data_IF_244440468462
#
_entry.id   IF_244440468462
#
_cell.length_a   1.000
_cell.length_b   1.000
_cell.length_c   1.000
_cell.angle_alpha   90.00
_cell.angle_beta   90.00
_cell.angle_gamma   90.00
#
_symmetry.space_group_name_H-M   'P 1'
#
loop_
_entity.id
_entity.type
_entity.pdbx_description
1 polymer ?
#
# COMPACT_ATOMS: atom_id res chain seq x y z
N UNK A 1 -10.61 10.20 14.98
CA UNK A 1 -9.09 10.27 15.26
C UNK A 1 -8.09 10.05 14.45
N UNK A 2 -8.44 9.00 13.13
CA UNK A 2 -7.80 7.81 12.25
C UNK A 2 -7.32 8.96 11.29
N UNK A 3 -8.39 10.36 10.79
CA UNK A 3 -8.17 11.34 9.43
C UNK A 3 -7.20 12.12 10.08
N UNK A 4 -6.77 12.66 11.33
CA UNK A 4 -5.74 13.22 11.79
C UNK A 4 -4.37 12.32 11.92
N UNK A 5 -4.39 11.41 12.95
CA UNK A 5 -2.93 10.14 12.42
C UNK A 5 -2.77 10.64 10.82
N UNK A 6 -3.87 9.80 9.69
CA UNK A 6 -3.56 9.69 8.48
C UNK A 6 -2.92 11.01 7.92
N UNK A 7 -3.27 12.01 8.54
CA UNK A 7 -2.77 13.53 7.66
C UNK A 7 -1.45 13.85 8.24
N UNK A 8 -0.66 13.30 9.80
CA UNK A 8 0.84 13.14 9.66
C UNK A 8 1.47 11.99 8.99
N UNK A 9 0.82 11.46 8.96
CA UNK A 9 1.80 10.60 7.53
C UNK A 9 2.15 11.62 6.09
N UNK A 10 1.32 12.32 5.98
CA UNK A 10 2.31 13.54 5.07
C UNK A 10 3.25 14.65 5.64
N UNK A 11 3.57 14.49 6.65
CA UNK A 11 4.40 15.06 7.29
C UNK A 11 5.98 15.25 6.77
N UNK A 12 6.82 16.60 6.73
CA UNK A 12 7.73 16.42 5.82
C UNK A 12 9.08 15.29 6.58
N UNK A 13 8.87 15.45 8.04
CA UNK A 13 9.58 14.86 9.19
C UNK A 13 9.37 13.43 8.98
N UNK A 14 10.46 12.35 8.50
CA UNK A 14 10.32 11.23 8.35
C UNK A 14 9.67 10.53 9.87
N UNK A 15 10.56 10.86 11.15
CA UNK A 15 10.43 10.45 12.59
C UNK A 15 8.76 10.56 12.74
N UNK A 16 8.48 11.63 12.58
CA UNK A 16 7.48 12.01 12.43
C UNK A 16 6.02 11.16 11.90
N UNK A 17 6.53 10.70 10.31
CA UNK A 17 5.30 10.01 9.99
C UNK A 17 5.62 8.67 10.25
N UNK A 18 6.61 7.56 10.92
CA UNK A 18 6.93 6.84 11.81
C UNK A 18 6.35 6.58 12.79
N UNK A 19 6.33 7.86 13.73
CA UNK A 19 5.33 7.20 14.52
C UNK A 19 3.99 7.66 14.87
N UNK A 20 3.35 8.28 13.24
CA UNK A 20 2.27 8.16 13.07
C UNK A 20 1.87 6.88 12.67
N UNK A 21 2.73 5.83 12.01
CA UNK A 21 2.17 4.46 11.03
C UNK A 21 2.01 3.98 12.79
N UNK A 22 2.70 4.23 13.66
CA UNK A 22 2.61 3.53 14.83
C UNK A 22 1.52 3.64 15.65
N UNK A 23 1.52 4.72 15.65
CA UNK A 23 -0.17 5.35 16.45
C UNK A 23 -1.19 4.67 15.57
N UNK A 24 -1.31 4.65 14.32
CA UNK A 24 -2.21 4.17 12.95
C UNK A 24 -2.79 2.81 13.53
N UNK A 25 -1.43 2.11 13.86
CA UNK A 25 -1.48 0.17 13.72
C UNK A 25 -1.82 0.12 15.22
N UNK A 26 -2.05 1.06 16.54
CA UNK A 26 -2.52 0.80 17.82
C UNK A 26 -3.80 1.21 17.62
N UNK A 27 -4.36 2.16 16.74
CA UNK A 27 -5.59 2.65 16.94
C UNK A 27 -6.47 1.56 16.27
N UNK A 28 -5.50 0.98 14.96
CA UNK A 28 -6.26 -0.24 13.85
C UNK A 28 -6.43 -1.57 15.06
N UNK A 29 -5.48 -1.85 15.57
CA UNK A 29 -6.06 -3.28 16.21
C UNK A 29 -7.28 -2.85 17.48
N UNK A 30 -7.64 -2.10 17.64
CA UNK A 30 -8.95 -1.63 18.29
C UNK A 30 -9.79 -1.43 17.37
N UNK A 31 -9.56 -0.17 16.74
CA UNK A 31 -10.74 0.32 15.56
C UNK A 31 -10.36 0.34 14.45
N UNK A 32 -10.11 -0.86 13.73
CA UNK A 32 -9.68 -1.15 12.24
C UNK A 32 -10.85 -0.32 11.31
N UNK A 33 -11.87 -0.45 11.72
CA UNK A 33 -13.15 -0.07 10.79
C UNK A 33 -13.41 1.48 10.74
N UNK A 34 -12.89 2.30 11.81
CA UNK A 34 -12.48 3.38 11.45
C UNK A 34 -11.43 3.69 10.71
N UNK A 35 -10.18 3.57 10.58
CA UNK A 35 -9.19 3.29 10.10
C UNK A 35 -9.47 3.40 8.74
N UNK A 36 -10.04 2.11 8.50
CA UNK A 36 -10.28 1.45 6.84
C UNK A 36 -11.45 2.54 6.58
N UNK A 37 -11.69 2.92 7.20
CA UNK A 37 -13.31 4.49 6.32
C UNK A 37 -12.70 5.23 6.21
N UNK A 38 -11.26 6.11 7.09
CA UNK A 38 -10.40 6.93 6.72
C UNK A 38 -9.41 7.12 5.47
N UNK A 39 -9.22 5.86 5.13
CA UNK A 39 -8.14 5.24 4.09
C UNK A 39 -9.23 5.28 3.02
N UNK A 40 -10.37 5.13 3.21
CA UNK A 40 -11.19 4.71 2.18
C UNK A 40 -11.66 6.36 1.61
N UNK A 41 -11.98 7.28 2.38
CA UNK A 41 -12.02 8.87 2.18
C UNK A 41 -11.25 9.07 1.58
N UNK A 42 -9.87 8.91 1.87
CA UNK A 42 -8.73 9.58 0.94
C UNK A 42 -8.62 8.73 -0.13
N UNK A 43 -8.78 7.70 -0.48
CA UNK A 43 -8.76 6.94 -1.74
C UNK A 43 -9.93 7.63 -2.62
N UNK A 44 -10.96 7.96 -2.34
CA UNK A 44 -12.18 8.82 -2.93
C UNK A 44 -11.54 10.48 -2.66
N UNK A 45 -11.18 10.87 -2.63
CA UNK A 45 -10.69 11.98 -2.44
C UNK A 45 -9.29 12.02 -3.35
N UNK A 46 -8.86 11.44 -4.07
CA UNK A 46 -7.65 11.11 -4.58
C UNK A 46 -6.26 11.56 -3.87
N UNK A 47 -6.57 11.56 -2.71
CA UNK A 47 -5.32 12.16 -2.12
C UNK A 47 -4.25 11.59 -2.34
N UNK A 48 -2.76 12.44 -2.93
CA UNK A 48 -1.72 11.89 -3.61
C UNK A 48 -0.52 12.22 -2.65
N UNK A 49 -0.73 12.38 -1.22
CA UNK A 49 0.52 13.10 -0.15
C UNK A 49 1.31 11.46 -0.47
N UNK A 50 2.64 11.64 0.18
CA UNK A 50 3.23 10.58 0.80
C UNK A 50 3.12 9.32 1.65
N UNK A 51 2.34 10.06 2.55
CA UNK A 51 1.50 8.73 3.20
C UNK A 51 0.88 8.08 2.67
N UNK A 52 0.27 8.01 1.59
CA UNK A 52 -0.25 6.72 1.25
C UNK A 52 0.41 5.64 1.01
N UNK A 53 1.63 5.84 0.25
CA UNK A 53 2.65 4.58 0.29
C UNK A 53 2.56 3.72 1.65
N UNK A 54 2.48 4.19 2.85
CA UNK A 54 2.42 3.41 3.94
C UNK A 54 1.12 2.91 4.09
N UNK A 55 0.17 2.86 4.15
CA UNK A 55 -1.02 2.41 4.59
C UNK A 55 -1.46 0.97 3.93
N UNK A 56 -0.92 0.70 2.71
CA UNK A 56 -0.68 -0.95 2.03
C UNK A 56 0.03 -1.82 3.33
N UNK A 57 0.99 -1.25 3.93
CA UNK A 57 1.53 -2.22 5.01
C UNK A 57 0.91 -1.97 6.12
N UNK A 58 -0.11 -0.63 6.73
CA UNK A 58 -0.34 -0.87 7.86
C UNK A 58 -2.03 -2.05 7.82
N UNK A 59 -2.10 -1.90 6.61
CA UNK A 59 -3.25 -3.04 6.52
C UNK A 59 -3.22 -4.42 6.36
N UNK A 60 -1.82 -4.95 5.77
CA UNK A 60 -1.44 -6.23 5.88
C UNK A 60 -0.75 -7.30 7.33
N UNK A 61 -0.44 -5.71 8.21
CA UNK A 61 -0.31 -5.51 9.65
C UNK A 61 -1.36 -6.24 10.32
N UNK A 62 -2.66 -5.59 10.18
CA UNK A 62 -3.85 -6.15 10.83
C UNK A 62 -4.22 -7.72 10.55
N UNK A 63 -4.39 -7.71 9.55
CA UNK A 63 -4.87 -9.53 8.96
C UNK A 63 -6.23 -9.84 9.20
N UNK A 64 -6.87 -9.27 10.04
CA UNK A 64 -8.44 -9.56 10.18
C UNK A 64 -9.10 -8.08 10.50
N UNK A 65 -9.95 -7.41 9.53
CA UNK A 65 -10.07 -8.68 8.27
C UNK A 65 -9.29 -8.37 7.39
N UNK A 66 -9.17 -9.88 6.10
CA UNK A 66 -8.42 -9.58 5.30
C UNK A 66 -8.18 -8.33 4.36
N UNK A 67 -6.96 -7.96 4.22
CA UNK A 67 -6.95 -6.54 3.73
C UNK A 67 -6.99 -6.60 2.68
N UNK A 68 -7.28 -7.69 1.29
CA UNK A 68 -7.08 -7.56 -0.32
C UNK A 68 -7.94 -6.56 -0.43
N UNK A 69 -9.16 -7.11 -0.46
CA UNK A 69 -10.10 -6.27 -1.16
C UNK A 69 -9.88 -4.34 -0.82
N UNK A 70 -9.44 -4.31 0.15
CA UNK A 70 -9.34 -2.48 0.34
C UNK A 70 -7.75 -2.27 -0.15
N UNK A 71 -7.01 -2.62 -0.06
CA UNK A 71 -5.49 -3.23 -1.39
C UNK A 71 -5.72 -3.10 -2.30
N UNK A 72 -6.63 -3.24 -2.75
CA UNK A 72 -7.09 -3.59 -4.65
C UNK A 72 -7.62 -2.21 -5.43
N UNK A 73 -8.04 -1.59 -4.04
CA UNK A 73 -7.69 0.00 -4.62
C UNK A 73 -6.91 1.05 -4.78
N UNK A 74 -5.62 0.59 -3.94
CA UNK A 74 -4.26 1.31 -4.34
C UNK A 74 -3.79 0.89 -5.74
N UNK A 75 -3.94 0.23 -6.00
CA UNK A 75 -3.16 -0.77 -7.37
C UNK A 75 -4.03 0.65 -8.47
N UNK A 76 -5.06 1.20 -8.21
CA UNK A 76 -5.50 2.37 -9.19
C UNK A 76 -5.08 3.83 -8.83
N UNK A 77 -3.88 3.35 -8.05
CA UNK A 77 -3.90 4.80 -7.40
C UNK A 77 -3.01 5.61 -8.57
N UNK A 78 -2.96 6.83 -8.71
CA UNK A 78 -2.05 7.65 -9.91
C UNK A 78 -0.38 7.54 -9.89
N UNK A 79 -0.09 8.08 -8.58
CA UNK A 79 1.17 7.85 -7.89
C UNK A 79 1.62 6.36 -8.20
N UNK A 80 2.95 6.04 -8.92
CA UNK A 80 3.77 4.51 -8.92
C UNK A 80 3.77 4.47 -7.75
N UNK A 81 4.62 5.18 -6.94
CA UNK A 81 5.26 4.84 -5.74
C UNK A 81 4.10 4.12 -4.40
N UNK A 82 2.80 4.53 -4.74
CA UNK A 82 1.67 4.06 -3.50
C UNK A 82 1.44 2.79 -4.44
N UNK A 83 1.46 2.30 -5.80
CA UNK A 83 0.87 0.78 -6.38
C UNK A 83 2.29 0.16 -5.90
N UNK A 84 3.39 0.47 -6.42
CA UNK A 84 4.56 -0.34 -5.97
C UNK A 84 4.29 -0.52 -4.60
N UNK A 85 4.12 -0.19 -3.56
CA UNK A 85 4.13 -0.65 -2.37
C UNK A 85 3.30 -1.07 -1.83
N UNK A 86 1.71 -1.48 -2.36
CA UNK A 86 0.75 -1.92 -2.64
C UNK A 86 1.12 -3.38 -3.04
N UNK A 87 1.75 -3.53 -4.28
CA UNK A 87 2.34 -4.50 -5.06
C UNK A 87 3.24 -5.51 -3.85
N UNK A 88 3.99 -5.20 -3.18
CA UNK A 88 5.24 -5.16 -1.81
C UNK A 88 4.41 -5.55 -0.94
N UNK A 89 3.60 -5.33 -0.52
CA UNK A 89 2.68 -5.01 0.90
C UNK A 89 1.66 -6.52 0.68
N UNK A 90 1.19 -7.07 -1.11
CA UNK A 90 0.13 -7.77 -1.25
C UNK A 90 1.22 -9.24 -1.18
N UNK A 91 2.13 -9.19 -1.70
CA UNK A 91 3.58 -9.89 -2.04
C UNK A 91 3.67 -10.94 -0.73
N UNK A 92 4.25 -9.84 0.12
CA UNK A 92 4.62 -9.84 1.58
C UNK A 92 3.43 -10.44 2.44
N UNK A 93 1.70 -10.17 2.46
CA UNK A 93 0.99 -10.68 2.55
C UNK A 93 0.92 -12.43 2.78
N UNK A 94 1.20 -13.20 1.26
CA UNK A 94 1.41 -14.24 0.57
C UNK A 94 -0.14 -14.67 0.18
N UNK A 95 -0.73 -13.91 0.13
CA UNK A 95 -2.43 -14.76 0.21
C UNK A 95 -2.56 -14.82 -1.48
N UNK A 96 -2.10 -16.32 -2.30
CA UNK A 96 -2.18 -15.99 -3.93
C UNK A 96 -3.77 -15.33 -4.37
N UNK A 97 -4.69 -15.28 -3.33
CA UNK A 97 -6.21 -14.58 -3.94
C UNK A 97 -5.65 -13.30 -4.22
N UNK A 98 -4.49 -12.38 -4.17
CA UNK A 98 -3.89 -11.50 -4.77
C UNK A 98 -3.76 -11.13 -6.28
N UNK A 99 -3.28 -12.52 -6.84
CA UNK A 99 -3.42 -12.42 -7.96
C UNK A 99 -3.93 -11.55 -8.95
N UNK A 100 -5.54 -12.46 -8.94
CA UNK A 100 -6.60 -11.66 -9.80
C UNK A 100 -5.83 -10.27 -9.89
N UNK A 101 -5.63 -9.59 -9.23
CA UNK A 101 -5.56 -8.19 -8.94
C UNK A 101 -4.55 -7.42 -9.40
N UNK A 102 -3.11 -8.29 -9.12
CA UNK A 102 -1.86 -8.24 -9.78
C UNK A 102 -1.65 -8.77 -11.07
N UNK A 103 -2.35 -9.64 -11.97
CA UNK A 103 -2.23 -10.02 -13.13
C UNK A 103 -2.53 -8.63 -14.39
N UNK A 104 -3.67 -7.72 -14.07
CA UNK A 104 -3.71 -6.59 -14.85
C UNK A 104 -2.64 -5.66 -14.86
N UNK A 105 -1.32 -5.95 -13.94
CA UNK A 105 -0.57 -4.47 -13.82
C UNK A 105 1.05 -5.06 -15.10
N UNK A 106 1.05 -6.29 -14.97
CA UNK A 106 2.17 -6.59 -15.87
C UNK A 106 2.34 -6.04 -16.75
N UNK A 107 1.46 -5.13 -17.70
CA UNK A 107 1.77 -4.10 -19.18
C UNK A 107 1.90 -2.63 -18.25
N UNK A 108 1.80 -2.33 -17.14
CA UNK A 108 2.26 -1.29 -16.69
C UNK A 108 3.76 -0.55 -16.48
N UNK A 109 3.86 0.35 -17.69
CA UNK A 109 5.09 1.09 -17.93
C UNK A 109 5.32 2.00 -17.00
N UNK A 110 4.98 1.99 -15.67
CA UNK A 110 5.12 3.33 -15.00
C UNK A 110 6.19 2.82 -14.36
N UNK A 111 7.34 3.92 -14.04
CA UNK A 111 8.62 3.28 -13.57
C UNK A 111 8.32 3.93 -11.98
N UNK A 112 8.53 3.43 -10.87
CA UNK A 112 8.41 3.56 -9.30
C UNK A 112 9.55 3.52 -8.92
N UNK A 113 10.50 4.68 -7.92
CA UNK A 113 11.47 4.85 -7.61
C UNK A 113 11.45 4.73 -5.94
N UNK A 114 11.94 3.79 -5.68
CA UNK A 114 11.64 3.60 -3.89
C UNK A 114 12.75 3.83 -3.50
N UNK A 115 12.56 4.78 -2.16
CA UNK A 115 13.83 5.84 -2.04
C UNK A 115 14.78 5.55 -1.10
N UNK A 116 14.37 4.36 -0.47
CA UNK A 116 15.75 3.53 -0.46
C UNK A 116 16.60 3.02 -0.55
N UNK A 117 17.22 2.59 -1.89
CA UNK A 117 18.11 1.87 -2.43
C UNK A 117 17.95 2.65 -4.09
N UNK A 118 19.46 2.20 -4.25
CA UNK A 118 20.66 2.82 -5.11
C UNK A 118 20.20 1.55 -6.45
N UNK A 119 18.58 1.25 -6.41
CA UNK A 119 18.36 0.11 -7.20
C UNK A 119 18.04 1.03 -8.43
N UNK A 120 18.06 0.73 -9.73
CA UNK A 120 17.33 0.53 -11.09
C UNK A 120 16.03 1.00 -10.87
N UNK A 121 15.33 1.99 -11.58
CA UNK A 121 13.84 2.32 -12.08
C UNK A 121 13.57 0.66 -12.44
N UNK A 122 12.35 0.57 -11.57
CA UNK A 122 11.33 -0.56 -12.42
C UNK A 122 10.37 -0.11 -12.55
N UNK A 123 9.71 -0.93 -13.28
CA UNK A 123 8.32 -0.92 -13.86
C UNK A 123 7.42 -1.67 -12.92
N UNK A 124 6.23 -1.22 -12.68
CA UNK A 124 5.05 -1.86 -11.91
C UNK A 124 4.75 -3.14 -12.35
N UNK A 125 5.00 -3.19 -13.98
CA UNK A 125 4.60 -4.54 -14.44
C UNK A 125 5.61 -5.39 -13.88
N UNK A 126 7.15 -5.27 -14.09
CA UNK A 126 8.39 -6.02 -13.44
C UNK A 126 7.88 -6.64 -11.77
N UNK A 127 7.48 -5.48 -11.18
CA UNK A 127 6.89 -5.44 -9.65
C UNK A 127 6.09 -6.45 -9.41
N UNK A 128 4.65 -6.03 -10.42
CA UNK A 128 3.62 -7.11 -10.48
C UNK A 128 3.82 -8.44 -10.42
N UNK A 129 5.26 -8.66 -11.69
CA UNK A 129 5.44 -9.90 -12.27
C UNK A 129 6.12 -10.69 -11.20
N UNK A 130 7.18 -10.12 -10.41
CA UNK A 130 7.72 -10.41 -9.31
C UNK A 130 7.21 -10.94 -8.16
N UNK A 131 6.36 -10.16 -8.09
CA UNK A 131 4.64 -10.45 -6.73
C UNK A 131 4.14 -11.85 -7.06
N UNK A 132 3.50 -12.16 -8.45
CA UNK A 132 2.83 -12.68 -9.22
C UNK A 132 3.71 -14.28 -8.70
N UNK A 133 5.31 -14.51 -8.88
CA UNK A 133 6.21 -15.16 -8.86
C UNK A 133 5.97 -15.77 -7.22
N UNK A 134 6.50 -14.38 -6.65
CA UNK A 134 6.51 -14.86 -5.08
C UNK A 134 4.95 -15.58 -4.85
N UNK A 135 3.51 -15.42 -5.10
CA UNK A 135 2.70 -15.97 -4.53
C UNK A 135 2.54 -17.38 -5.03
N UNK A 136 3.45 -18.17 -5.94
CA UNK A 136 3.60 -18.84 -6.92
C UNK A 136 2.50 -18.68 -7.67
N UNK A 137 2.03 -18.00 -8.38
CA UNK A 137 0.71 -17.83 -9.22
C UNK A 137 1.95 -17.33 -10.57
N UNK A 138 1.75 -18.50 -11.82
CA UNK A 138 2.04 -17.84 -12.82
C UNK A 138 1.39 -16.68 -13.75
N UNK A 139 2.24 -15.65 -14.35
CA UNK A 139 1.66 -14.45 -14.73
C UNK A 139 0.98 -14.37 -16.13
#
# INVERSE_FOLDING_TARGET
>A
MADALLAILDHPDPQIRTEAGEAILDVAYERFKEVARAIERRLEAQHEGEGMQELPFVLTEIRDPDPIPLLARFLAHPEPKVVAATIEALAGYGDPAAADHLTPLLEDEREATLEDVDEAPTTIGELAAAALEELGTEP
#
